data_IF_324349826246
#
_entry.id   IF_324349826246
#
_cell.length_a   1.000
_cell.length_b   1.000
_cell.length_c   1.000
_cell.angle_alpha   90.00
_cell.angle_beta   90.00
_cell.angle_gamma   90.00
#
_symmetry.space_group_name_H-M   'P 1'
#
loop_
_entity.id
_entity.type
_entity.pdbx_description
1 polymer ?
#
# COMPACT_ATOMS: atom_id res chain seq x y z
N UNK A 1 24.05 19.62 17.17
CA UNK A 1 22.71 18.95 18.13
C UNK A 1 21.97 19.00 16.79
N UNK A 2 21.27 17.48 16.42
CA UNK A 2 20.76 17.35 14.45
C UNK A 2 19.48 17.82 14.71
N UNK A 3 19.19 19.38 14.81
CA UNK A 3 17.40 20.07 15.06
C UNK A 3 16.80 19.48 13.90
N UNK A 4 17.12 19.40 13.19
CA UNK A 4 16.56 18.78 11.72
C UNK A 4 16.02 17.62 11.61
N UNK A 5 16.37 16.59 12.24
CA UNK A 5 16.25 15.21 12.63
C UNK A 5 14.70 15.40 13.86
N UNK A 6 15.15 16.14 14.81
CA UNK A 6 13.80 16.35 15.73
C UNK A 6 12.52 16.95 15.30
N UNK A 7 12.86 18.21 14.13
CA UNK A 7 11.72 18.88 13.70
C UNK A 7 11.26 18.58 12.43
N UNK A 8 11.98 17.71 11.83
CA UNK A 8 11.85 17.18 10.58
C UNK A 8 10.30 16.56 10.59
N UNK A 9 9.49 16.01 11.09
CA UNK A 9 7.78 15.95 11.77
C UNK A 9 6.79 17.02 11.61
N UNK A 10 7.39 18.07 11.16
CA UNK A 10 7.02 20.05 11.20
C UNK A 10 6.60 19.82 9.62
N UNK A 11 7.56 19.40 8.86
CA UNK A 11 7.35 19.29 7.46
C UNK A 11 6.40 18.68 6.67
N UNK A 12 5.98 17.09 7.36
CA UNK A 12 5.10 16.15 7.20
C UNK A 12 3.85 16.89 7.64
N UNK A 13 3.48 17.61 8.76
CA UNK A 13 2.24 17.90 9.26
C UNK A 13 2.13 19.15 8.54
N UNK A 14 2.89 20.01 8.04
CA UNK A 14 2.48 21.05 6.81
C UNK A 14 1.98 20.36 5.82
N UNK A 15 2.96 19.51 4.90
CA UNK A 15 2.39 19.50 3.81
C UNK A 15 0.72 18.75 3.94
N UNK A 16 1.04 17.34 5.06
CA UNK A 16 -0.54 17.09 4.92
C UNK A 16 -1.67 18.31 5.41
N UNK A 17 -1.03 19.59 6.45
CA UNK A 17 -2.46 20.22 6.50
C UNK A 17 -2.73 21.50 5.05
N UNK A 18 -1.96 21.01 4.27
CA UNK A 18 -1.68 21.67 3.03
C UNK A 18 -2.46 20.83 1.51
N UNK A 19 -2.20 19.29 2.13
CA UNK A 19 -3.06 18.85 1.33
C UNK A 19 -4.95 18.70 1.93
N UNK A 20 -4.57 18.30 3.03
CA UNK A 20 -6.45 18.25 4.03
C UNK A 20 -6.66 19.68 3.48
N UNK A 21 -5.68 21.05 3.30
CA UNK A 21 -7.04 22.19 3.04
C UNK A 21 -7.55 22.34 1.64
N UNK A 22 -7.25 20.97 1.12
CA UNK A 22 -7.53 21.03 -0.36
C UNK A 22 -7.25 22.23 -1.54
N UNK A 23 -5.93 23.08 -1.09
CA UNK A 23 -5.66 23.75 -1.51
C UNK A 23 -5.07 23.53 -2.92
N UNK A 24 -4.21 22.57 -3.09
CA UNK A 24 -3.32 21.56 -4.44
C UNK A 24 -4.32 21.86 -5.26
N UNK A 25 -5.62 21.63 -5.14
CA UNK A 25 -6.56 21.01 -5.87
C UNK A 25 -6.55 22.44 -7.11
N UNK A 26 -6.86 23.91 -6.44
CA UNK A 26 -6.50 24.90 -6.90
C UNK A 26 -5.31 25.34 -8.04
N UNK A 27 -4.38 24.85 -7.80
CA UNK A 27 -3.06 25.23 -8.53
C UNK A 27 -2.75 24.37 -9.57
N UNK A 28 -2.10 24.66 -9.91
CA UNK A 28 -1.21 24.00 -10.92
C UNK A 28 0.14 25.13 -11.51
N UNK A 29 1.04 24.38 -12.26
CA UNK A 29 2.34 25.10 -12.36
C UNK A 29 2.19 26.61 -13.46
N UNK A 30 0.48 26.21 -14.32
CA UNK A 30 0.44 27.17 -15.24
C UNK A 30 -0.33 28.25 -14.49
N UNK A 31 -1.33 27.56 -13.69
CA UNK A 31 -2.54 28.63 -13.32
C UNK A 31 -2.63 28.80 -11.57
N UNK A 32 -1.82 30.10 -11.10
CA UNK A 32 -1.62 30.81 -10.02
C UNK A 32 -3.15 31.06 -9.27
N UNK A 33 -3.49 30.63 -7.56
CA UNK A 33 -3.56 32.02 -7.29
C UNK A 33 -3.54 32.77 -6.30
N UNK A 34 -3.73 33.77 -5.68
CA UNK A 34 -3.44 34.64 -4.54
C UNK A 34 -3.38 33.93 -3.08
N UNK A 35 -3.09 34.27 -2.28
CA UNK A 35 -3.67 33.64 -0.93
C UNK A 35 -4.88 34.01 -0.62
N UNK A 36 -5.57 34.88 -0.78
CA UNK A 36 -7.03 35.21 -0.52
C UNK A 36 -7.99 34.46 -1.31
N UNK A 37 -7.48 34.41 -2.40
CA UNK A 37 -8.54 33.34 -3.36
C UNK A 37 -8.16 31.94 -2.61
N UNK A 38 -7.20 31.39 -2.37
CA UNK A 38 -7.05 30.36 -1.85
C UNK A 38 -7.85 29.95 -0.61
N UNK A 39 -7.77 30.93 0.79
CA UNK A 39 -8.10 31.30 1.98
C UNK A 39 -9.64 30.79 1.78
N UNK A 40 -9.98 31.45 0.78
CA UNK A 40 -11.19 31.81 0.36
C UNK A 40 -12.13 30.37 0.24
N UNK A 41 -11.19 29.62 -1.12
CA UNK A 41 -11.51 28.10 -1.66
C UNK A 41 -11.31 27.18 -1.01
N UNK A 42 -10.53 27.43 -0.04
CA UNK A 42 -10.20 26.43 1.04
C UNK A 42 -10.84 26.37 2.40
N UNK A 43 -11.67 27.65 2.56
CA UNK A 43 -12.30 28.30 4.12
C UNK A 43 -11.27 27.96 5.06
N UNK A 44 -10.84 28.66 5.05
CA UNK A 44 -9.70 28.79 5.85
C UNK A 44 -8.95 30.49 6.09
N UNK A 45 -8.82 30.51 7.73
CA UNK A 45 -7.80 31.85 7.67
C UNK A 45 -6.81 32.63 6.60
N UNK A 46 -7.14 33.57 6.25
CA UNK A 46 -6.10 33.96 5.03
C UNK A 46 -4.38 34.13 5.96
N UNK A 47 -4.24 34.48 6.96
CA UNK A 47 -3.03 35.34 7.32
C UNK A 47 -2.30 34.13 8.04
N UNK A 48 -2.89 33.23 8.26
CA UNK A 48 -2.52 31.50 8.96
C UNK A 48 -2.15 31.10 7.69
N UNK A 49 -2.88 30.67 6.70
CA UNK A 49 -2.47 30.16 5.59
C UNK A 49 -1.66 30.67 4.61
N UNK A 50 -1.23 32.07 4.91
CA UNK A 50 0.09 32.52 4.60
C UNK A 50 1.00 31.85 4.68
N UNK A 51 1.49 31.70 6.26
CA UNK A 51 2.31 31.51 7.03
C UNK A 51 2.46 30.12 5.59
N UNK A 52 1.53 29.15 5.88
CA UNK A 52 1.88 27.58 5.62
C UNK A 52 2.39 27.79 4.35
N UNK A 53 1.40 28.55 3.20
CA UNK A 53 1.71 28.66 1.81
C UNK A 53 2.99 29.06 1.41
N UNK A 54 3.52 30.05 2.28
CA UNK A 54 5.26 30.07 2.50
C UNK A 54 5.90 28.98 2.95
N UNK A 55 6.10 28.17 3.84
CA UNK A 55 6.78 27.44 4.09
C UNK A 55 6.67 26.37 3.04
N UNK A 56 5.58 25.91 2.37
CA UNK A 56 4.97 24.90 1.46
C UNK A 56 6.50 25.77 0.15
N UNK A 57 5.96 27.08 0.08
CA UNK A 57 7.71 27.29 -0.82
C UNK A 57 9.01 27.19 -0.58
N UNK A 58 9.28 27.30 0.92
CA UNK A 58 10.27 27.09 1.29
C UNK A 58 10.90 25.70 1.45
N UNK A 59 9.84 24.88 1.48
CA UNK A 59 10.38 23.11 0.61
C UNK A 59 10.53 23.10 -0.94
N UNK A 60 9.81 24.12 -1.41
CA UNK A 60 10.20 23.83 -3.06
C UNK A 60 8.65 22.99 -3.77
N UNK A 61 7.51 23.11 -2.61
CA UNK A 61 6.54 22.54 -3.05
C UNK A 61 6.10 23.57 -3.75
N UNK A 62 5.90 24.99 -3.24
CA UNK A 62 5.36 26.03 -4.06
C UNK A 62 6.33 26.77 -5.06
N UNK A 63 6.15 27.29 -5.61
CA UNK A 63 6.94 28.65 -6.30
C UNK A 63 5.78 29.56 -6.38
N UNK A 64 6.17 31.03 -6.04
CA UNK A 64 5.97 32.29 -6.11
C UNK A 64 5.90 32.95 -7.29
N UNK A 65 4.96 33.80 -8.25
CA UNK A 65 5.32 34.70 -9.08
C UNK A 65 4.44 35.38 -8.63
N UNK A 66 4.74 37.04 -8.57
CA UNK A 66 4.16 37.96 -7.98
C UNK A 66 3.34 37.92 -7.09
N UNK A 67 2.16 37.68 -6.84
CA UNK A 67 1.20 37.64 -5.48
C UNK A 67 0.69 36.16 -5.54
N UNK A 68 0.84 35.56 -6.39
CA UNK A 68 0.18 34.25 -6.74
C UNK A 68 1.01 33.05 -6.91
N UNK A 69 0.61 31.97 -5.87
CA UNK A 69 1.26 30.26 -6.15
C UNK A 69 1.02 29.99 -6.99
N UNK A 70 1.89 28.64 -7.19
CA UNK A 70 2.03 28.23 -7.90
C UNK A 70 1.79 26.30 -7.64
N UNK A 71 1.59 25.60 -8.15
CA UNK A 71 2.63 23.85 -7.92
C UNK A 71 3.78 24.11 -8.58
N UNK A 72 5.16 23.70 -7.78
CA UNK A 72 6.37 23.15 -8.95
C UNK A 72 5.97 21.60 -9.68
N UNK A 73 6.75 21.84 -10.76
CA UNK A 73 6.74 20.35 -11.71
C UNK A 73 6.42 19.22 -10.86
N UNK A 74 7.57 19.01 -9.85
CA UNK A 74 7.53 18.14 -8.84
C UNK A 74 6.47 17.23 -8.26
N UNK A 75 5.58 18.79 -7.92
CA UNK A 75 4.88 18.33 -7.08
C UNK A 75 3.39 18.74 -7.78
N UNK A 76 3.49 18.49 -9.33
CA UNK A 76 1.54 19.00 -10.06
C UNK A 76 0.65 18.27 -9.80
N UNK A 77 1.34 16.72 -9.30
CA UNK A 77 0.29 15.88 -9.12
C UNK A 77 -0.43 15.88 -8.08
N UNK A 78 -0.08 16.84 -7.02
CA UNK A 78 -1.16 17.33 -6.09
C UNK A 78 -2.55 18.26 -6.59
N UNK A 79 -2.68 18.20 -7.77
CA UNK A 79 -3.57 19.02 -8.05
C UNK A 79 -4.94 17.61 -8.31
N UNK A 80 -4.38 16.73 -8.41
CA UNK A 80 -5.29 15.75 -8.58
C UNK A 80 -6.10 14.86 -7.30
N UNK A 81 -6.49 14.44 -6.52
CA UNK A 81 -7.65 14.02 -5.23
C UNK A 81 -6.74 12.72 -5.28
N UNK A 82 -6.63 12.05 -6.53
CA UNK A 82 -7.02 10.90 -6.76
C UNK A 82 -4.99 10.12 -7.53
N UNK A 83 -3.93 11.40 -6.79
CA UNK A 83 -2.78 11.04 -7.61
C UNK A 83 -2.21 10.08 -6.38
N UNK A 84 -1.41 9.42 -6.99
CA UNK A 84 -0.27 8.19 -5.60
C UNK A 84 0.10 9.29 -5.13
N UNK A 85 0.84 10.27 -5.31
CA UNK A 85 1.01 11.61 -3.87
C UNK A 85 -0.04 11.98 -2.94
N UNK A 86 -0.73 12.64 -3.73
CA UNK A 86 -2.45 12.74 -2.86
C UNK A 86 -2.60 11.47 -2.09
N UNK A 87 -3.00 10.43 -2.55
CA UNK A 87 -3.83 9.34 -1.94
C UNK A 87 -2.22 8.78 -0.46
N UNK A 88 -1.06 8.94 -0.84
CA UNK A 88 0.16 8.45 -0.20
C UNK A 88 -0.03 9.85 1.19
N UNK A 89 0.10 10.69 1.19
CA UNK A 89 0.19 12.02 2.08
C UNK A 89 -0.86 12.00 2.66
N UNK A 90 -2.25 11.75 1.99
CA UNK A 90 -3.58 11.78 3.33
C UNK A 90 -3.95 10.65 3.37
N UNK A 91 -3.09 9.29 3.33
CA UNK A 91 -3.05 8.20 4.04
C UNK A 91 -2.05 8.05 5.41
N UNK A 92 -0.75 8.36 4.76
CA UNK A 92 0.43 7.97 5.74
C UNK A 92 0.24 9.31 6.87
N UNK A 93 0.28 10.41 6.64
CA UNK A 93 -0.19 11.21 7.41
C UNK A 93 -1.60 11.44 7.92
N UNK A 94 -2.46 10.92 7.98
CA UNK A 94 -3.72 10.92 8.59
C UNK A 94 -3.66 10.99 10.02
N UNK A 95 -4.13 11.57 11.00
CA UNK A 95 -3.94 11.14 12.57
C UNK A 95 -4.47 10.31 12.57
N UNK A 96 -5.19 9.31 12.34
CA UNK A 96 -5.79 8.24 12.76
C UNK A 96 -4.31 7.22 12.86
N UNK A 97 -3.09 7.50 11.65
CA UNK A 97 -1.76 6.85 11.84
C UNK A 97 -0.57 7.25 12.18
N UNK A 98 -0.46 8.56 11.88
CA UNK A 98 0.31 9.42 12.13
C UNK A 98 0.43 9.50 13.75
N UNK A 99 -0.55 9.44 14.85
CA UNK A 99 -0.74 9.41 16.02
C UNK A 99 0.03 8.14 16.77
N UNK A 100 -0.34 7.02 16.27
CA UNK A 100 0.20 5.60 16.70
C UNK A 100 1.56 5.96 16.89
N UNK A 101 2.39 6.59 16.47
CA UNK A 101 4.18 7.15 16.36
C UNK A 101 4.41 7.19 17.63
N UNK A 102 3.30 7.93 18.24
CA UNK A 102 3.28 8.22 20.19
C UNK A 102 3.40 6.79 20.72
N UNK A 103 3.06 5.88 20.55
CA UNK A 103 3.05 5.24 21.13
C UNK A 103 4.25 3.46 21.01
N UNK A 104 4.98 4.20 20.03
CA UNK A 104 5.92 3.36 19.24
C UNK A 104 6.86 3.22 20.39
N UNK A 105 7.01 3.37 21.23
CA UNK A 105 8.45 3.40 22.33
C UNK A 105 7.61 2.56 23.21
N UNK A 106 6.48 2.43 23.20
CA UNK A 106 5.74 1.87 24.23
C UNK A 106 5.25 0.58 24.00
N UNK A 107 5.30 0.25 22.22
CA UNK A 107 4.98 -1.01 22.02
C UNK A 107 6.17 -2.17 21.79
N UNK A 108 7.62 -1.54 21.90
CA UNK A 108 8.76 -2.19 21.92
C UNK A 108 9.17 -2.83 23.26
N UNK A 109 8.26 -2.22 24.43
CA UNK A 109 8.15 -3.47 25.46
C UNK A 109 8.00 -4.73 25.39
N UNK A 110 8.84 -5.87 26.16
CA UNK A 110 8.50 -7.06 25.96
C UNK A 110 7.20 -7.65 26.72
N UNK A 111 5.89 -6.95 27.76
CA UNK A 111 5.25 -7.92 27.71
C UNK A 111 4.21 -7.15 26.55
N UNK A 112 4.53 -6.14 26.06
CA UNK A 112 3.25 -5.87 24.55
C UNK A 112 3.72 -7.02 23.40
N UNK A 113 2.50 -7.60 23.31
CA UNK A 113 2.80 -8.20 21.19
C UNK A 113 1.66 -7.50 20.89
N UNK A 114 1.24 -6.20 21.03
CA UNK A 114 0.62 -5.26 20.18
C UNK A 114 1.52 -4.39 19.48
N UNK A 115 0.96 -3.99 18.01
CA UNK A 115 1.50 -3.42 17.29
C UNK A 115 1.34 -1.54 18.28
N UNK A 116 1.82 -0.54 18.05
CA UNK A 116 1.39 0.71 18.27
C UNK A 116 0.72 1.21 17.92
N UNK A 117 -0.71 1.16 16.80
CA UNK A 117 -1.31 0.88 16.16
C UNK A 117 -2.60 0.70 17.00
N UNK A 118 -2.67 -0.63 17.44
CA UNK A 118 -3.46 -1.31 18.11
C UNK A 118 -3.26 -1.26 19.64
N UNK A 119 -2.36 -0.47 20.12
CA UNK A 119 -2.02 0.01 21.62
C UNK A 119 -2.89 1.54 21.56
N UNK A 120 -2.59 2.06 20.53
CA UNK A 120 -3.88 3.57 20.16
C UNK A 120 -5.20 3.63 19.70
N UNK A 121 -5.43 2.24 19.02
CA UNK A 121 -7.45 2.58 18.66
C UNK A 121 -7.57 1.22 19.26
N UNK A 122 -6.99 0.19 19.95
CA UNK A 122 -7.64 -0.89 21.01
C UNK A 122 -8.21 -2.38 19.87
N UNK A 123 -7.57 -1.63 18.39
CA UNK A 123 -8.38 -3.20 17.77
C UNK A 123 -7.30 -2.77 16.45
N UNK A 124 -7.24 -4.13 15.28
CA UNK A 124 -6.30 -4.30 15.23
C UNK A 124 -6.25 -3.46 13.88
N UNK A 125 -5.10 -2.87 12.45
CA UNK A 125 -5.49 -2.62 11.85
C UNK A 125 -6.17 -2.69 10.74
N UNK A 126 -7.02 -4.04 10.22
CA UNK A 126 -7.52 -4.32 9.10
C UNK A 126 -9.06 -4.39 9.63
N UNK A 127 -9.40 -4.50 10.96
CA UNK A 127 -10.55 -4.47 11.65
C UNK A 127 -10.91 -3.32 11.46
N UNK A 128 -10.15 -2.05 12.10
CA UNK A 128 -10.50 -0.64 12.29
C UNK A 128 -10.55 -0.19 10.70
N UNK A 129 -9.67 -0.68 9.82
CA UNK A 129 -10.41 0.13 8.45
C UNK A 129 -11.51 -0.78 8.03
N UNK A 130 -12.05 -1.76 7.61
CA UNK A 130 -13.26 -2.53 7.66
C UNK A 130 -14.54 -2.36 8.31
N UNK A 131 -14.30 -1.39 9.09
CA UNK A 131 -15.42 -1.21 10.25
C UNK A 131 -15.74 0.09 9.24
N UNK A 132 -17.14 0.15 9.41
CA UNK A 132 -17.91 1.35 7.98
C UNK A 132 -17.76 2.70 8.67
N UNK A 133 -17.58 2.61 9.78
CA UNK A 133 -17.07 4.20 10.86
C UNK A 133 -16.15 4.69 9.63
N UNK A 134 -14.87 3.96 9.38
CA UNK A 134 -13.29 4.27 8.86
C UNK A 134 -13.48 4.46 7.23
N UNK A 135 -14.84 3.83 6.35
CA UNK A 135 -15.21 3.62 4.99
C UNK A 135 -14.39 4.51 3.89
N UNK A 136 -14.10 6.03 4.65
CA UNK A 136 -13.35 7.21 3.45
C UNK A 136 -11.63 6.59 3.79
N UNK A 137 -11.23 6.37 5.09
CA UNK A 137 -9.98 5.87 5.54
C UNK A 137 -9.56 4.66 4.46
N UNK A 138 -10.25 3.46 4.57
CA UNK A 138 -10.40 2.31 3.99
C UNK A 138 -10.34 2.58 2.65
N UNK A 139 -11.28 3.45 2.08
CA UNK A 139 -11.39 3.96 0.63
C UNK A 139 -10.02 4.15 -0.24
N UNK A 140 -9.25 5.28 0.87
CA UNK A 140 -8.20 5.67 0.48
C UNK A 140 -6.91 5.14 0.47
N UNK A 141 -7.06 4.26 1.43
CA UNK A 141 -6.36 2.97 1.54
C UNK A 141 -6.04 2.06 0.09
N UNK A 142 -7.31 1.91 0.00
CA UNK A 142 -8.03 0.46 -1.35
C UNK A 142 -7.29 1.30 -2.61
N UNK A 143 -7.93 2.30 -2.67
CA UNK A 143 -7.14 3.52 -3.81
C UNK A 143 -5.55 3.72 -3.86
N UNK A 144 -4.86 3.56 -2.67
CA UNK A 144 -3.57 3.73 -2.74
C UNK A 144 -2.86 2.14 -2.90
N UNK A 145 -3.34 1.48 -2.69
CA UNK A 145 -2.66 0.34 -2.57
C UNK A 145 -3.00 -0.13 -4.38
N UNK A 146 -3.90 0.22 -4.82
CA UNK A 146 -4.30 -0.03 -6.71
C UNK A 146 -3.44 0.70 -6.97
N UNK A 147 -3.15 1.99 -6.77
CA UNK A 147 -1.96 2.88 -7.39
C UNK A 147 -0.67 2.64 -7.36
N UNK A 148 -0.18 1.70 -6.05
CA UNK A 148 1.20 1.22 -6.31
C UNK A 148 1.17 0.03 -7.10
N UNK A 149 -0.04 -0.39 -7.28
CA UNK A 149 -0.06 -2.10 -7.78
C UNK A 149 0.28 -1.28 -9.10
N UNK A 150 -0.45 -0.40 -9.68
CA UNK A 150 -0.53 -0.12 -11.46
C UNK A 150 0.93 0.46 -11.75
N UNK A 151 1.84 0.76 -10.91
CA UNK A 151 2.83 1.09 -11.23
C UNK A 151 3.99 -0.28 -11.30
N UNK A 152 3.74 -1.23 -10.53
CA UNK A 152 4.40 -2.26 -10.50
C UNK A 152 4.02 -3.24 -11.90
N UNK A 153 2.54 -3.29 -12.26
CA UNK A 153 2.02 -4.20 -12.96
C UNK A 153 2.82 -4.92 -14.38
N UNK A 154 2.99 -3.75 -14.94
CA UNK A 154 3.71 -4.01 -15.79
C UNK A 154 4.92 -5.05 -15.88
N UNK A 155 6.05 -4.56 -14.78
CA UNK A 155 6.54 -5.33 -14.50
C UNK A 155 6.53 -6.73 -13.91
N UNK A 156 5.68 -7.19 -13.30
CA UNK A 156 5.20 -8.43 -13.22
C UNK A 156 4.48 -9.06 -14.50
N UNK A 157 3.88 -8.37 -15.33
CA UNK A 157 3.19 -9.20 -16.47
C UNK A 157 4.55 -9.68 -17.46
N UNK A 158 5.60 -9.26 -17.47
CA UNK A 158 6.19 -9.20 -18.44
C UNK A 158 7.80 -10.81 -18.26
N UNK A 159 7.83 -10.84 -16.65
CA UNK A 159 8.13 -12.32 -15.83
C UNK A 159 6.82 -13.24 -15.76
N UNK A 160 5.75 -13.15 -15.34
CA UNK A 160 4.89 -13.89 -14.60
C UNK A 160 4.39 -15.12 -15.86
N UNK A 161 5.09 -16.24 -15.43
CA UNK A 161 4.09 -17.46 -16.02
C UNK A 161 3.24 -17.90 -16.23
N UNK A 162 2.36 -17.44 -17.14
CA UNK A 162 1.21 -17.86 -17.60
C UNK A 162 0.53 -18.42 -18.49
N UNK A 163 1.45 -19.05 -19.19
CA UNK A 163 1.53 -20.44 -20.28
C UNK A 163 0.11 -21.43 -19.73
N UNK A 164 -0.70 -21.66 -20.46
CA UNK A 164 -1.75 -22.39 -20.03
C UNK A 164 -2.35 -22.63 -18.99
N UNK A 165 -2.10 -21.40 -18.39
CA UNK A 165 -3.50 -20.94 -17.18
C UNK A 165 -4.77 -20.68 -18.05
N UNK A 166 -5.96 -20.93 -17.49
CA UNK A 166 -7.42 -21.10 -17.45
C UNK A 166 -8.02 -19.98 -16.77
N UNK A 167 -7.51 -20.06 -15.22
CA UNK A 167 -7.83 -19.90 -14.25
C UNK A 167 -7.21 -18.86 -12.98
N UNK A 168 -7.37 -17.90 -12.39
CA UNK A 168 -6.75 -17.00 -11.59
C UNK A 168 -7.31 -16.49 -10.64
N UNK A 169 -6.74 -16.89 -9.51
CA UNK A 169 -7.12 -16.08 -8.29
C UNK A 169 -5.84 -15.07 -7.71
N UNK A 170 -6.15 -13.96 -7.02
CA UNK A 170 -5.48 -13.07 -6.33
C UNK A 170 -5.41 -12.64 -4.92
N UNK A 171 -5.56 -13.57 -3.80
CA UNK A 171 -5.42 -13.40 -2.36
C UNK A 171 -5.20 -12.60 -1.89
N UNK A 172 -6.04 -11.67 -1.48
CA UNK A 172 -5.43 -10.36 -0.74
C UNK A 172 -5.08 -9.16 -1.60
N UNK A 173 -5.75 -9.45 -3.10
CA UNK A 173 -5.77 -8.61 -3.95
C UNK A 173 -6.27 -6.83 -4.03
N UNK A 174 -7.18 -6.82 -3.26
CA UNK A 174 -7.73 -5.70 -2.72
C UNK A 174 -8.82 -5.05 -4.07
N UNK A 175 -8.52 -3.65 -4.38
CA UNK A 175 -9.69 -3.61 -5.37
C UNK A 175 -8.83 -4.42 -6.98
N UNK A 176 -8.41 -4.93 -7.07
CA UNK A 176 -8.39 -5.68 -8.16
C UNK A 176 -7.48 -5.62 -9.56
N UNK A 177 -6.41 -4.51 -9.46
CA UNK A 177 -5.72 -3.67 -9.94
C UNK A 177 -4.59 -4.90 -10.90
N UNK A 178 -4.16 -5.80 -9.74
CA UNK A 178 -2.94 -6.96 -10.55
C UNK A 178 -3.87 -7.86 -11.57
N UNK A 179 -5.04 -8.30 -10.96
CA UNK A 179 -5.75 -8.90 -12.00
C UNK A 179 -6.39 -8.01 -13.10
N UNK A 180 -6.92 -6.92 -12.91
CA UNK A 180 -7.27 -6.43 -14.07
C UNK A 180 -6.08 -6.55 -15.28
N UNK A 181 -4.87 -5.81 -14.63
CA UNK A 181 -3.91 -6.26 -15.70
C UNK A 181 -3.26 -7.50 -16.44
N UNK A 182 -3.58 -8.68 -15.58
CA UNK A 182 -3.89 -9.85 -16.55
C UNK A 182 -4.57 -9.96 -17.41
N UNK A 183 -5.77 -9.76 -16.96
CA UNK A 183 -6.97 -9.81 -17.69
C UNK A 183 -6.81 -9.45 -19.33
N UNK A 184 -6.47 -7.72 -19.08
CA UNK A 184 -6.05 -7.01 -20.53
C UNK A 184 -4.49 -7.45 -21.29
N UNK A 185 -3.81 -8.30 -20.32
CA UNK A 185 -2.52 -8.50 -21.09
C UNK A 185 -3.30 -10.54 -21.72
N UNK A 186 -4.04 -11.05 -20.82
CA UNK A 186 -4.17 -12.66 -20.83
C UNK A 186 -5.81 -12.68 -21.09
N UNK A 187 -6.68 -12.19 -21.98
CA UNK A 187 -8.03 -11.98 -22.35
C UNK A 187 -8.24 -13.44 -21.48
N UNK A 188 -8.23 -14.45 -22.32
CA UNK A 188 -8.49 -15.81 -22.00
C UNK A 188 -8.53 -16.44 -20.54
N UNK A 189 -7.67 -15.95 -19.93
CA UNK A 189 -7.87 -16.31 -18.45
C UNK A 189 -9.32 -15.99 -17.60
N UNK A 190 -9.75 -16.77 -16.64
CA UNK A 190 -10.98 -16.10 -15.82
C UNK A 190 -9.63 -15.53 -14.60
N UNK A 191 -10.11 -14.28 -14.44
CA UNK A 191 -9.43 -13.55 -13.33
C UNK A 191 -10.54 -13.52 -11.86
N UNK A 192 -10.26 -14.07 -11.13
CA UNK A 192 -10.63 -13.47 -9.83
C UNK A 192 -9.72 -12.94 -8.87
N UNK A 193 -10.60 -12.58 -7.34
CA UNK A 193 -9.77 -11.84 -6.47
C UNK A 193 -10.62 -12.15 -5.25
N UNK A 194 -9.81 -12.60 -4.35
CA UNK A 194 -10.74 -12.79 -2.95
C UNK A 194 -10.06 -11.79 -1.74
N UNK A 195 -10.88 -10.81 -1.08
CA UNK A 195 -10.24 -9.95 -0.46
C UNK A 195 -11.36 -9.88 0.67
N UNK A 196 -11.34 -9.34 1.69
CA UNK A 196 -12.17 -8.84 2.80
C UNK A 196 -13.15 -7.05 2.14
N UNK A 197 -14.38 -7.80 1.62
CA UNK A 197 -15.60 -6.69 0.87
C UNK A 197 -17.12 -6.74 2.22
N UNK A 198 -17.83 -6.22 1.87
CA UNK A 198 -18.74 -5.91 1.90
C UNK A 198 -20.34 -6.79 1.53
N UNK A 199 -19.00 -7.11 -0.02
CA UNK A 199 -20.29 -8.00 -0.36
C UNK A 199 -20.19 -9.70 -0.09
N UNK A 200 -20.76 -10.42 -0.84
CA UNK A 200 -20.19 -12.12 -0.63
C UNK A 200 -19.72 -12.07 -2.22
N UNK A 201 -20.04 -11.50 -3.00
CA UNK A 201 -19.34 -12.10 -4.21
C UNK A 201 -19.73 -10.75 -5.50
N UNK A 202 -19.09 -10.60 -6.00
CA UNK A 202 -19.32 -9.72 -7.17
C UNK A 202 -18.76 -10.10 -8.27
N UNK A 203 -19.40 -10.00 -9.94
CA UNK A 203 -18.99 -9.84 -11.23
C UNK A 203 -18.80 -8.64 -11.56
N UNK A 204 -17.48 -8.37 -12.32
CA UNK A 204 -17.63 -7.33 -12.85
C UNK A 204 -16.91 -7.28 -13.98
N UNK A 205 -18.00 -7.32 -15.08
CA UNK A 205 -17.68 -7.42 -16.66
C UNK A 205 -16.63 -7.65 -16.95
N UNK A 206 -15.42 -8.60 -16.46
CA UNK A 206 -14.46 -9.94 -16.56
C UNK A 206 -13.69 -10.45 -15.68
N UNK A 207 -13.77 -9.89 -14.70
CA UNK A 207 -13.34 -9.81 -13.02
C UNK A 207 -14.51 -10.44 -12.35
N UNK A 208 -14.00 -11.46 -11.15
CA UNK A 208 -14.83 -11.75 -10.23
C UNK A 208 -14.02 -11.65 -8.86
N UNK A 209 -14.92 -11.09 -7.94
CA UNK A 209 -15.15 -10.56 -6.52
C UNK A 209 -15.32 -11.71 -5.48
N UNK A 210 -14.29 -12.11 -4.65
CA UNK A 210 -15.19 -13.00 -3.80
C UNK A 210 -14.70 -12.67 -2.13
N UNK A 211 -15.72 -12.41 -1.48
CA UNK A 211 -15.20 -12.00 0.01
C UNK A 211 -14.94 -13.09 0.56
N UNK A 212 -13.92 -13.12 1.19
CA UNK A 212 -13.37 -14.17 2.56
C UNK A 212 -12.13 -13.59 2.95
N UNK A 213 -11.74 -14.46 4.07
CA UNK A 213 -10.54 -14.58 5.03
C UNK A 213 -9.73 -15.88 4.32
N UNK A 214 -8.43 -15.12 4.25
CA UNK A 214 -7.94 -16.17 3.86
C UNK A 214 -6.81 -16.99 5.20
N UNK A 215 -7.10 -16.66 6.24
CA UNK A 215 -6.67 -17.65 7.29
C UNK A 215 -7.92 -18.22 7.52
N UNK A 216 -8.91 -18.62 6.72
CA UNK A 216 -9.95 -19.40 6.95
C UNK A 216 -10.14 -20.30 5.98
N UNK A 217 -10.26 -19.76 5.12
CA UNK A 217 -10.85 -20.74 3.91
C UNK A 217 -10.04 -19.84 2.34
N UNK A 218 -9.42 -20.88 1.63
CA UNK A 218 -9.16 -20.14 0.15
C UNK A 218 -9.42 -21.04 -1.18
N UNK A 219 -10.82 -20.27 -1.83
CA UNK A 219 -11.51 -20.95 -2.75
C UNK A 219 -10.39 -22.17 -3.86
N UNK A 220 -10.63 -23.17 -3.90
CA UNK A 220 -9.68 -24.41 -5.03
C UNK A 220 -10.47 -24.54 -5.93
N UNK A 221 -9.31 -25.28 -7.05
CA UNK A 221 -9.40 -24.89 -8.54
C UNK A 221 -9.66 -24.38 -9.29
N UNK A 222 -8.11 -23.38 -8.79
CA UNK A 222 -7.80 -22.54 -9.38
C UNK A 222 -5.97 -23.11 -10.26
N UNK A 223 -5.74 -22.76 -11.74
CA UNK A 223 -4.80 -23.18 -12.06
C UNK A 223 -3.73 -22.12 -11.31
N UNK A 224 -3.59 -21.30 -10.93
CA UNK A 224 -3.07 -19.78 -10.35
C UNK A 224 -3.14 -19.30 -9.23
N UNK A 225 -2.13 -18.99 -8.78
CA UNK A 225 -2.74 -18.33 -7.39
C UNK A 225 -1.88 -17.48 -7.48
N UNK A 226 -1.76 -16.06 -6.47
CA UNK A 226 -1.34 -15.30 -5.77
C UNK A 226 -1.38 -14.86 -5.04
N UNK A 227 -0.33 -14.16 -4.05
CA UNK A 227 -0.22 -13.23 -3.03
C UNK A 227 0.72 -12.53 -3.29
N UNK A 228 0.27 -10.78 -3.22
CA UNK A 228 1.29 -10.11 -3.56
C UNK A 228 1.23 -8.90 -2.40
N UNK A 229 2.07 -8.50 -2.04
CA UNK A 229 2.38 -7.26 -1.22
C UNK A 229 1.96 -7.67 -0.19
N UNK A 230 1.05 -9.37 0.62
CA UNK A 230 0.41 -9.57 1.69
C UNK A 230 1.04 -10.05 2.83
N UNK A 231 2.21 -11.10 2.87
CA UNK A 231 3.40 -11.86 3.49
C UNK A 231 4.19 -10.49 4.61
N UNK A 232 4.00 -9.69 3.72
CA UNK A 232 4.74 -8.51 4.75
C UNK A 232 4.04 -7.81 6.08
N UNK A 233 2.77 -7.58 5.57
CA UNK A 233 1.78 -7.23 6.48
C UNK A 233 1.48 -8.43 7.95
N UNK A 234 2.07 -9.22 7.81
CA UNK A 234 2.23 -10.67 9.09
C UNK A 234 2.96 -10.79 9.66
N UNK A 235 3.28 -11.27 10.74
CA UNK A 235 4.03 -12.53 11.85
C UNK A 235 4.38 -13.53 10.68
N UNK A 236 5.79 -13.83 11.35
CA UNK A 236 6.08 -14.92 10.50
C UNK A 236 5.39 -16.14 10.72
N UNK A 237 4.69 -16.90 12.15
CA UNK A 237 3.95 -17.54 11.78
C UNK A 237 2.34 -17.56 11.19
N UNK A 238 1.52 -16.10 11.12
CA UNK A 238 0.71 -16.02 10.40
C UNK A 238 0.65 -16.37 8.75
N UNK A 239 2.20 -15.52 8.35
CA UNK A 239 1.75 -15.78 7.26
C UNK A 239 2.49 -17.06 6.71
N UNK A 240 2.97 -18.10 7.49
CA UNK A 240 3.10 -19.48 6.94
C UNK A 240 1.94 -20.22 7.05
N UNK A 241 1.00 -19.61 7.74
CA UNK A 241 -0.54 -20.44 7.72
C UNK A 241 -1.14 -19.71 6.72
N UNK A 242 -1.34 -18.49 6.45
CA UNK A 242 -1.60 -18.33 4.77
C UNK A 242 -0.95 -19.33 3.65
N UNK A 243 0.09 -19.07 3.97
CA UNK A 243 1.05 -20.08 2.87
C UNK A 243 0.28 -21.70 2.90
N UNK A 244 -0.10 -22.29 3.79
CA UNK A 244 -0.51 -23.61 4.47
C UNK A 244 -1.84 -23.33 4.01
N UNK A 245 -2.71 -22.12 3.93
CA UNK A 245 -4.11 -22.05 2.98
C UNK A 245 -4.04 -22.23 2.02
N UNK A 246 -2.89 -21.84 1.18
CA UNK A 246 -2.77 -21.79 -0.55
C UNK A 246 -2.50 -23.38 -0.62
N UNK A 247 -1.38 -24.18 0.10
CA UNK A 247 -0.70 -25.36 -0.21
C UNK A 247 -2.81 -26.22 0.09
N UNK A 248 -3.46 -25.90 1.11
CA UNK A 248 -4.52 -27.02 1.11
C UNK A 248 -5.35 -26.81 -0.17
N UNK A 249 -5.76 -25.31 -1.11
CA UNK A 249 -6.32 -25.15 -2.05
C UNK A 249 -6.23 -25.42 -3.18
N UNK A 250 -4.80 -25.40 -3.22
CA UNK A 250 -3.98 -25.67 -4.51
C UNK A 250 -4.58 -27.08 -5.33
N UNK A 251 -4.13 -27.35 -6.67
CA UNK A 251 -4.04 -28.57 -6.72
C UNK A 251 -2.79 -29.63 -7.53
N UNK A 252 -2.38 -30.47 -7.71
CA UNK A 252 -0.78 -30.74 -7.84
C UNK A 252 -0.10 -29.85 -8.66
N UNK A 253 -0.91 -29.70 -9.86
CA UNK A 253 -0.61 -28.97 -11.21
C UNK A 253 -0.73 -27.43 -11.18
N UNK A 254 -1.55 -27.11 -9.59
CA UNK A 254 -1.48 -25.33 -9.49
C UNK A 254 -0.18 -24.83 -9.12
N UNK A 255 -0.59 -22.98 -9.59
CA UNK A 255 1.15 -22.44 -9.07
C UNK A 255 0.58 -21.68 -8.28
N UNK A 256 1.57 -21.09 -7.49
CA UNK A 256 1.18 -20.16 -6.47
C UNK A 256 2.71 -19.06 -7.03
N UNK A 257 2.16 -17.82 -7.19
CA UNK A 257 2.82 -16.49 -7.25
C UNK A 257 3.12 -16.20 -5.97
N UNK A 258 4.44 -15.55 -5.25
CA UNK A 258 4.34 -14.92 -4.56
C UNK A 258 4.96 -13.57 -5.48
N UNK A 259 4.34 -12.11 -4.25
CA UNK A 259 4.89 -11.40 -5.24
C UNK A 259 5.38 -10.21 -3.88
N UNK A 260 6.38 -10.30 -3.69
CA UNK A 260 6.92 -9.12 -2.54
C UNK A 260 8.16 -8.91 -2.75
N UNK A 261 8.80 -7.63 -1.94
CA UNK A 261 10.20 -6.70 -2.13
C UNK A 261 11.10 -7.87 -1.27
N UNK A 262 11.96 -8.05 -1.73
CA UNK A 262 13.06 -8.42 -0.52
C UNK A 262 13.97 -8.04 -0.48
N UNK A 263 14.04 -7.79 1.05
CA UNK A 263 14.85 -6.69 1.91
C UNK A 263 16.77 -7.44 1.27
N UNK A 264 17.30 -6.45 0.88
CA UNK A 264 18.84 -6.04 1.05
C UNK A 264 19.26 -6.34 1.93
N UNK A 265 20.60 -7.36 1.85
CA UNK A 265 21.24 -6.90 3.44
C UNK A 265 21.72 -5.42 3.78
N UNK A 266 22.04 -5.55 5.01
CA UNK A 266 22.27 -3.62 5.53
C UNK A 266 21.27 -2.64 5.28
N UNK A 267 20.28 -2.82 4.84
CA UNK A 267 19.37 -1.69 4.36
C UNK A 267 18.26 -1.55 5.84
N UNK A 268 18.46 -0.90 6.42
CA UNK A 268 16.92 -0.55 7.41
C UNK A 268 16.33 0.71 6.68
N UNK A 269 15.14 0.45 6.99
CA UNK A 269 14.57 1.89 6.22
C UNK A 269 13.85 2.34 6.82
N UNK A 270 13.05 3.05 7.04
CA UNK A 270 11.80 3.83 7.81
C UNK A 270 10.70 3.20 7.84
N UNK A 271 10.20 2.41 6.82
CA UNK A 271 9.49 1.71 5.79
C UNK A 271 8.73 0.30 6.71
N UNK A 272 10.63 0.08 6.98
CA UNK A 272 10.06 -2.09 8.00
C UNK A 272 10.21 -1.29 9.67
N UNK A 273 10.11 -0.03 10.04
CA UNK A 273 9.10 0.61 11.37
C UNK A 273 7.89 0.56 11.06
N UNK A 274 7.40 1.40 9.52
CA UNK A 274 6.18 1.58 9.87
C UNK A 274 5.24 0.39 9.83
N UNK A 275 5.18 -0.22 9.07
CA UNK A 275 4.75 -1.98 9.14
C UNK A 275 4.87 -2.15 10.25
N UNK A 276 6.00 -2.48 11.04
CA UNK A 276 5.83 -2.81 12.47
C UNK A 276 5.10 -1.99 13.32
N UNK A 277 5.07 -0.93 13.39
CA UNK A 277 4.27 0.27 13.77
C UNK A 277 2.52 0.33 13.75
N UNK A 278 2.40 -0.37 12.52
CA UNK A 278 0.82 -0.78 12.32
C UNK A 278 0.66 -2.18 12.42
N UNK A 279 0.91 -3.41 11.93
CA UNK A 279 0.70 -4.68 11.89
C UNK A 279 1.83 -5.66 12.32
N UNK A 280 2.85 -5.31 12.76
CA UNK A 280 3.81 -6.18 13.67
C UNK A 280 4.03 -6.88 12.37
N UNK A 281 3.78 -6.98 10.86
CA UNK A 281 4.56 -7.39 10.19
C UNK A 281 6.16 -7.33 10.02
N UNK A 282 6.15 -7.90 9.01
CA UNK A 282 7.83 -7.72 8.95
C UNK A 282 8.34 -8.20 7.24
N UNK A 283 9.33 -6.82 6.98
CA UNK A 283 9.44 -7.21 5.60
C UNK A 283 10.85 -8.37 5.52
N UNK A 284 11.08 -9.25 4.40
CA UNK A 284 11.96 -10.45 4.81
C UNK A 284 12.97 -10.05 3.48
N UNK A 285 14.13 -11.42 3.64
CA UNK A 285 15.12 -11.62 3.22
C UNK A 285 14.46 -12.71 2.41
N UNK A 286 15.36 -13.30 1.49
CA UNK A 286 14.88 -14.40 0.59
C UNK A 286 14.56 -15.33 1.13
N UNK A 287 15.74 -15.80 2.31
CA UNK A 287 15.65 -16.76 2.92
C UNK A 287 14.84 -16.93 3.96
N UNK A 288 14.16 -16.20 4.18
CA UNK A 288 12.96 -16.13 5.08
C UNK A 288 11.71 -16.46 4.61
N UNK A 289 11.41 -16.02 2.76
CA UNK A 289 10.48 -16.77 1.90
C UNK A 289 10.35 -18.16 1.96
N UNK A 290 11.98 -18.37 1.70
CA UNK A 290 12.29 -19.67 1.18
C UNK A 290 11.95 -20.97 2.73
N UNK A 291 12.40 -20.46 3.56
CA UNK A 291 11.46 -21.34 5.02
C UNK A 291 10.56 -21.41 5.22
N UNK A 292 9.40 -19.83 5.14
CA UNK A 292 8.25 -20.35 5.30
C UNK A 292 7.28 -20.88 4.20
N UNK A 293 7.97 -21.01 2.80
CA UNK A 293 7.43 -22.37 1.71
C UNK A 293 7.49 -23.00 2.27
N UNK A 294 8.63 -23.62 2.43
CA UNK A 294 9.01 -24.84 2.85
C UNK A 294 8.01 -25.48 4.12
N UNK A 295 8.02 -24.31 5.01
CA UNK A 295 7.35 -24.89 6.51
C UNK A 295 5.90 -25.15 6.13
N UNK A 296 5.55 -24.84 5.18
CA UNK A 296 3.92 -24.33 4.28
C UNK A 296 3.58 -26.01 3.64
N UNK A 297 4.63 -26.68 3.34
CA UNK A 297 4.81 -27.76 2.35
C UNK A 297 4.67 -27.65 0.93
N UNK A 298 5.14 -26.61 0.88
CA UNK A 298 5.42 -25.82 -0.62
C UNK A 298 7.21 -25.90 -1.11
N UNK A 299 7.32 -25.82 -2.19
CA UNK A 299 8.77 -25.52 -2.93
C UNK A 299 8.43 -24.59 -3.87
N UNK A 300 10.12 -24.03 -4.13
CA UNK A 300 10.00 -22.64 -4.95
C UNK A 300 10.60 -23.47 -6.08
N UNK A 301 10.33 -23.02 -7.19
CA UNK A 301 10.54 -23.58 -8.62
C UNK A 301 11.69 -22.69 -9.58
N UNK A 302 10.95 -21.41 -9.33
CA UNK A 302 12.04 -20.42 -9.49
C UNK A 302 11.60 -19.11 -9.38
N UNK A 303 12.72 -18.16 -9.12
CA UNK A 303 12.63 -16.66 -8.61
C UNK A 303 12.73 -15.49 -9.41
N UNK A 304 11.70 -14.66 -9.65
CA UNK A 304 12.42 -14.16 -10.69
C UNK A 304 12.74 -12.53 -10.23
N UNK A 305 13.82 -11.84 -10.67
CA UNK A 305 13.74 -10.64 -10.35
C UNK A 305 13.15 -9.23 -11.55
N UNK A 306 12.44 -8.65 -10.87
CA UNK A 306 11.48 -8.30 -12.14
C UNK A 306 12.10 -6.52 -12.69
N UNK A 307 13.57 -6.27 -12.08
CA UNK A 307 14.37 -5.31 -12.47
C UNK A 307 13.56 -4.04 -12.37
N UNK A 308 12.84 -4.00 -11.11
CA UNK A 308 11.78 -2.93 -10.72
C UNK A 308 12.42 -2.59 -9.17
N UNK A 309 12.92 -1.48 -8.83
CA UNK A 309 13.19 -1.00 -7.77
C UNK A 309 12.53 -0.34 -7.31
N UNK A 310 11.85 0.13 -5.80
CA UNK A 310 11.14 0.67 -5.64
C UNK A 310 11.74 1.72 -4.46
N UNK A 311 11.81 2.86 -4.34
CA UNK A 311 12.44 3.42 -2.55
C UNK A 311 12.54 2.44 -1.35
N UNK A 312 11.58 1.25 -1.27
CA UNK A 312 11.55 0.24 -0.56
C UNK A 312 12.70 -0.55 -0.57
N UNK A 313 12.54 -1.07 -2.21
CA UNK A 313 13.62 -2.09 -2.77
C UNK A 313 13.36 -2.54 -3.77
N UNK A 314 13.59 -3.82 -4.24
CA UNK A 314 13.64 -4.70 -5.81
C UNK A 314 12.52 -5.97 -5.12
N UNK A 315 11.69 -5.98 -5.94
CA UNK A 315 9.93 -6.50 -6.28
C UNK A 315 10.85 -8.29 -7.31
N UNK A 316 10.75 -9.17 -6.23
CA UNK A 316 10.87 -10.60 -7.15
C UNK A 316 9.26 -11.25 -7.42
N UNK A 317 9.67 -12.11 -8.18
CA UNK A 317 8.20 -13.41 -7.88
C UNK A 317 8.68 -14.49 -7.74
N UNK A 318 8.22 -15.21 -6.97
CA UNK A 318 8.58 -16.37 -6.81
C UNK A 318 7.27 -17.90 -6.94
N UNK A 319 7.78 -18.50 -8.16
CA UNK A 319 7.05 -19.21 -8.79
C UNK A 319 7.02 -20.61 -8.10
N UNK A 320 6.06 -21.04 -7.40
CA UNK A 320 6.00 -21.81 -6.29
C UNK A 320 4.92 -22.73 -6.65
N UNK A 321 5.08 -24.40 -6.25
CA UNK A 321 4.54 -25.57 -6.22
C UNK A 321 4.29 -25.99 -5.17
N UNK A 322 3.31 -27.03 -5.05
CA UNK A 322 3.33 -28.21 -4.13
C UNK A 322 4.46 -29.07 -3.49
#
# INVERSE_FOLDING_TARGET
MPLDIITAYRKSNALFAFVDSKAPLYLSTEKGKTVEQLARLCNVYQDRFHSLLNYMKKLNILTKKEDKFYLTEQWASLNDQNSFETLYIKFELDPVFWNTWSQYSSSLKKPNKKSAFELTHHESFFDYLNNEKHKDIKTTFDNLMGEMTNKTNNHIIDYIPLDGIKTFIDIGGGVGNFVKNIKTHHPHIQCHVMDQYNFTKKESEEITFINGDFFSEIPSSYDAYSIKNVLDDWPDDQAIDILKNCHTAMRDDSVLYLIDIIKEPHEATSFDLYIDTLLLGRRRYQSDFEFMVKQAGLSIKNIYNLNFSTENGNYYLFEIKK
#
